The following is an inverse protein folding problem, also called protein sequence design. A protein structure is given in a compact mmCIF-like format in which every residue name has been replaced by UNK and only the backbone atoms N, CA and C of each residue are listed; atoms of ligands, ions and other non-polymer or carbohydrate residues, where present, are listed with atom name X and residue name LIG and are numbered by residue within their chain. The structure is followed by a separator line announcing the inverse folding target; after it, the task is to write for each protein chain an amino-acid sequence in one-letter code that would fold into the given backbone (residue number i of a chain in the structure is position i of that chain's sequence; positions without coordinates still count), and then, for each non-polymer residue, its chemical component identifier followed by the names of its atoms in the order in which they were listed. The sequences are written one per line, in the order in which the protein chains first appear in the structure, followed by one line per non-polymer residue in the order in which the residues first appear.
data_IF_324162834876
#
_entry.id   IF_324162834876
#
_cell.length_a   1.000
_cell.length_b   1.000
_cell.length_c   1.000
_cell.angle_alpha   90.00
_cell.angle_beta   90.00
_cell.angle_gamma   90.00
#
_symmetry.space_group_name_H-M   'P 1'
#
loop_
_entity.id
_entity.type
_entity.pdbx_description
1 polymer ?
#
# COMPACT_ATOMS: atom_id res chain seq x y z
N UNK A 1 -22.26 -9.94 31.83
CA UNK A 1 -23.11 -9.36 30.63
C UNK A 1 -22.10 -8.24 30.69
N UNK A 2 -20.65 -8.07 30.07
CA UNK A 2 -19.70 -6.81 29.97
C UNK A 2 -20.24 -6.01 28.28
N UNK A 3 -20.50 -4.90 29.40
CA UNK A 3 -21.20 -3.70 27.90
C UNK A 3 -19.74 -3.76 26.71
N UNK A 4 -19.44 -4.43 25.78
CA UNK A 4 -18.47 -4.32 25.21
C UNK A 4 -18.39 -2.98 24.17
N UNK A 5 -17.85 -2.10 24.61
CA UNK A 5 -18.13 -0.04 24.06
C UNK A 5 -17.38 -1.15 22.40
N UNK A 6 -18.30 -1.10 21.35
CA UNK A 6 -18.13 -1.42 20.55
C UNK A 6 -16.75 -0.31 19.99
N UNK A 7 -15.91 -0.73 19.41
CA UNK A 7 -14.38 0.07 19.13
C UNK A 7 -15.31 1.99 17.70
N UNK A 8 -15.21 2.67 18.06
CA UNK A 8 -15.90 3.67 17.70
C UNK A 8 -15.57 3.82 15.94
N UNK A 9 -16.20 3.18 15.08
CA UNK A 9 -16.39 3.59 13.78
C UNK A 9 -17.02 4.50 13.05
N UNK A 10 -16.89 4.65 11.80
CA UNK A 10 -18.12 5.58 11.06
C UNK A 10 -17.72 6.97 11.32
N UNK A 11 -16.62 7.34 11.84
CA UNK A 11 -15.72 8.54 12.19
C UNK A 11 -16.37 9.18 12.73
N UNK A 12 -16.41 8.10 14.19
CA UNK A 12 -16.57 8.56 15.58
C UNK A 12 -15.39 9.37 16.28
N UNK A 13 -15.67 9.61 17.78
CA UNK A 13 -14.61 9.66 18.48
C UNK A 13 -13.25 10.93 18.14
N UNK A 14 -12.37 10.95 18.83
CA UNK A 14 -11.13 11.27 18.94
C UNK A 14 -10.29 11.50 17.69
N UNK A 15 -10.11 12.65 16.95
CA UNK A 15 -9.45 12.50 15.52
C UNK A 15 -7.97 13.11 15.66
N UNK A 16 -7.59 12.51 14.70
CA UNK A 16 -6.42 13.51 13.89
C UNK A 16 -5.88 13.94 12.94
N UNK A 17 -5.96 15.69 12.64
CA UNK A 17 -5.54 15.67 11.55
C UNK A 17 -4.05 15.88 10.88
N UNK A 18 -3.89 15.46 9.95
CA UNK A 18 -2.93 15.13 9.00
C UNK A 18 -2.70 15.67 7.58
N UNK A 19 -1.46 16.67 7.32
CA UNK A 19 -1.33 17.59 6.03
C UNK A 19 -0.04 16.97 5.69
N UNK A 20 1.02 16.38 6.03
CA UNK A 20 2.64 15.78 6.07
C UNK A 20 2.67 14.66 6.11
N UNK A 21 3.78 14.08 5.96
CA UNK A 21 4.64 12.92 7.04
C UNK A 21 4.53 13.23 8.29
N UNK A 22 3.98 12.01 8.84
CA UNK A 22 3.82 12.12 10.49
C UNK A 22 4.58 10.74 10.81
N UNK A 23 5.67 10.83 11.51
CA UNK A 23 6.54 9.87 11.80
C UNK A 23 5.97 8.64 12.94
N UNK A 24 5.28 9.96 13.94
CA UNK A 24 4.75 9.00 15.01
C UNK A 24 3.39 10.07 15.79
N UNK A 25 1.99 9.36 15.36
CA UNK A 25 0.34 10.09 15.88
C UNK A 25 0.08 9.21 16.82
N UNK A 26 1.12 8.32 17.67
CA UNK A 26 0.03 7.54 19.04
C UNK A 26 -0.19 8.01 20.04
N UNK A 27 0.78 9.23 20.52
CA UNK A 27 0.15 10.25 21.22
C UNK A 27 -0.84 10.99 21.26
N UNK A 28 -1.58 11.13 19.97
CA UNK A 28 -2.62 11.63 19.65
C UNK A 28 -3.86 10.03 19.00
N UNK A 29 -3.61 9.30 19.09
CA UNK A 29 -4.31 8.53 18.60
C UNK A 29 -4.09 6.92 18.57
N UNK A 30 -4.62 6.61 19.94
CA UNK A 30 -3.76 5.44 20.44
C UNK A 30 -4.09 3.83 19.11
N UNK A 31 -5.38 4.07 18.41
CA UNK A 31 -5.90 3.38 17.75
C UNK A 31 -6.83 4.13 16.86
N UNK A 32 -6.98 3.47 15.59
CA UNK A 32 -7.24 4.35 14.27
C UNK A 32 -8.95 3.14 13.92
N UNK A 33 -9.96 3.65 13.75
CA UNK A 33 -10.76 2.53 13.45
C UNK A 33 -11.81 2.96 12.10
N UNK A 34 -11.32 4.52 11.60
CA UNK A 34 -12.14 4.97 10.60
C UNK A 34 -10.67 5.78 9.67
N UNK A 35 -11.10 5.95 8.94
CA UNK A 35 -10.07 7.26 7.98
C UNK A 35 -11.05 7.98 6.70
N UNK A 36 -10.86 9.42 7.08
CA UNK A 36 -11.11 10.25 5.53
C UNK A 36 -10.15 10.68 5.01
N UNK A 37 -9.97 10.80 3.45
CA UNK A 37 -9.01 11.19 3.02
C UNK A 37 -9.22 12.23 2.21
N UNK A 38 -9.09 13.33 2.32
CA UNK A 38 -9.63 14.15 1.41
C UNK A 38 -8.99 15.10 0.32
N UNK A 39 -7.68 14.65 0.31
CA UNK A 39 -6.89 14.72 -1.18
C UNK A 39 -5.70 14.17 -0.60
N UNK A 40 -5.22 13.85 -2.23
CA UNK A 40 -4.10 13.01 -2.23
C UNK A 40 -3.93 11.67 -1.81
N UNK A 41 -2.86 11.04 -2.24
CA UNK A 41 -2.81 9.51 -1.89
C UNK A 41 -1.92 9.28 -0.80
N UNK A 42 -1.86 8.59 0.04
CA UNK A 42 -1.27 8.33 1.48
C UNK A 42 -0.89 6.71 1.76
N UNK A 43 0.16 6.41 2.41
CA UNK A 43 0.51 5.63 2.85
C UNK A 43 0.31 5.56 4.54
N UNK A 44 -0.09 4.79 4.94
CA UNK A 44 -0.20 4.99 6.84
C UNK A 44 0.17 3.27 7.11
N UNK A 45 1.04 3.42 8.15
CA UNK A 45 1.62 2.30 8.58
C UNK A 45 1.27 1.77 10.32
N UNK A 46 1.59 0.51 10.52
CA UNK A 46 0.97 -0.13 11.66
C UNK A 46 1.91 0.50 12.96
N UNK A 47 3.03 0.69 12.71
CA UNK A 47 4.26 1.03 13.54
C UNK A 47 4.64 2.83 13.92
N UNK A 48 5.32 3.37 14.54
CA UNK A 48 6.03 4.65 14.53
C UNK A 48 6.67 4.13 13.28
N UNK A 49 7.69 5.61 12.92
CA UNK A 49 8.74 5.70 11.98
C UNK A 49 8.60 4.48 10.75
N UNK A 50 7.19 4.62 10.28
CA UNK A 50 7.16 4.01 9.03
C UNK A 50 7.54 2.59 9.21
N UNK A 51 6.96 1.56 10.02
CA UNK A 51 7.28 0.42 9.50
C UNK A 51 6.40 -0.36 9.94
N UNK A 52 6.25 -1.47 9.69
CA UNK A 52 5.11 -2.54 10.26
C UNK A 52 4.39 -2.76 8.90
N UNK A 53 2.69 -3.72 8.72
CA UNK A 53 2.29 -3.21 7.94
C UNK A 53 2.16 -2.11 7.48
N UNK A 54 1.88 -1.97 6.13
CA UNK A 54 1.45 -0.27 4.97
C UNK A 54 0.11 -1.00 4.78
N UNK A 55 -0.87 0.05 4.42
CA UNK A 55 -1.79 0.42 3.57
C UNK A 55 -1.86 1.44 2.96
N UNK A 56 -2.11 1.47 1.94
CA UNK A 56 -2.47 2.77 0.59
C UNK A 56 -3.83 3.47 0.77
N UNK A 57 -4.02 4.39 0.81
CA UNK A 57 -5.27 5.13 1.08
C UNK A 57 -5.01 6.23 0.26
N UNK A 58 -5.70 5.98 -0.78
CA UNK A 58 -6.56 6.83 -1.96
C UNK A 58 -7.78 7.90 -1.39
N UNK A 59 -7.92 9.17 -2.09
CA UNK A 59 -9.36 9.86 -2.03
C UNK A 59 -9.84 9.01 -1.63
N UNK A 60 -10.79 9.54 -0.44
CA UNK A 60 -12.16 8.68 -0.08
C UNK A 60 -12.42 8.41 1.37
N UNK A 61 -13.39 7.64 1.69
CA UNK A 61 -13.83 7.61 3.36
C UNK A 61 -13.93 6.40 3.43
N UNK A 62 -12.94 5.80 4.51
CA UNK A 62 -12.84 4.37 4.69
C UNK A 62 -13.43 4.26 6.60
N UNK A 63 -14.91 3.46 6.28
CA UNK A 63 -15.43 3.77 7.69
C UNK A 63 -15.23 2.65 8.67
N UNK A 64 -14.23 1.94 8.06
CA UNK A 64 -13.43 0.78 8.97
C UNK A 64 -12.55 -0.05 9.05
N UNK A 65 -11.61 -0.67 9.52
CA UNK A 65 -10.24 -0.66 9.25
C UNK A 65 -10.15 -1.62 8.33
N UNK A 66 -11.20 -2.47 7.73
CA UNK A 66 -11.54 -3.62 7.03
C UNK A 66 -11.69 -3.02 5.46
N UNK A 67 -11.88 -1.68 5.49
CA UNK A 67 -11.88 -1.36 4.22
C UNK A 67 -10.43 -0.85 3.71
N UNK A 68 -9.92 -0.62 4.63
CA UNK A 68 -8.10 -0.54 3.98
C UNK A 68 -6.79 -1.48 4.07
N UNK A 69 -8.49 -3.04 4.71
CA UNK A 69 -7.63 -4.09 4.39
C UNK A 69 -6.73 -4.39 5.99
N UNK A 70 -7.32 -3.13 6.76
CA UNK A 70 -6.39 -3.75 8.09
C UNK A 70 -6.37 -4.81 8.51
N UNK A 71 -5.02 -5.31 9.17
CA UNK A 71 -5.28 -6.21 9.77
C UNK A 71 -5.96 -6.51 11.27
N UNK A 72 -6.10 -4.80 11.56
CA UNK A 72 -6.32 -4.47 13.06
C UNK A 72 -6.70 -3.09 12.89
N UNK A 73 -6.79 -2.05 14.26
CA UNK A 73 -7.40 -1.26 14.20
C UNK A 73 -6.01 0.20 14.58
N UNK A 74 -4.32 -1.01 14.85
CA UNK A 74 -3.46 -0.44 14.95
C UNK A 74 -2.77 0.72 14.00
N UNK A 75 -3.00 1.95 13.86
CA UNK A 75 -2.20 2.76 13.22
C UNK A 75 -0.73 3.83 13.83
N UNK A 76 0.05 4.31 13.43
CA UNK A 76 0.65 5.33 14.37
C UNK A 76 1.87 5.96 13.18
N UNK A 77 1.80 5.95 12.24
CA UNK A 77 3.17 6.68 11.38
C UNK A 77 2.22 6.97 9.59
N UNK A 78 2.20 8.31 8.84
CA UNK A 78 1.51 8.03 7.61
C UNK A 78 2.92 8.54 7.09
N UNK A 79 2.71 8.69 5.50
CA UNK A 79 3.46 9.43 4.16
C UNK A 79 2.66 9.62 3.14
N UNK A 80 2.77 10.89 2.68
CA UNK A 80 1.97 11.39 1.20
C UNK A 80 2.74 10.67 0.09
N UNK A 81 2.19 10.41 -0.40
CA UNK A 81 2.57 9.56 -1.49
C UNK A 81 2.79 10.73 -2.78
N UNK A 82 4.01 10.76 -3.10
CA UNK A 82 4.38 11.71 -4.21
C UNK A 82 3.86 11.08 -5.88
N UNK A 83 2.78 11.28 -6.26
CA UNK A 83 2.29 11.21 -7.35
C UNK A 83 2.65 12.22 -8.59
N UNK A 84 3.33 11.54 -9.89
CA UNK A 84 4.24 12.84 -10.98
C UNK A 84 2.99 13.02 -11.80
N UNK A 85 2.72 14.37 -12.00
CA UNK A 85 1.60 14.97 -12.68
C UNK A 85 1.02 14.65 -13.99
N UNK A 86 2.03 13.75 -14.59
CA UNK A 86 1.65 13.23 -16.08
C UNK A 86 0.49 12.31 -16.36
N UNK A 87 0.31 11.63 -15.28
CA UNK A 87 -0.97 10.96 -15.06
C UNK A 87 -0.75 9.47 -15.79
N UNK A 88 0.22 9.28 -16.42
CA UNK A 88 1.29 7.75 -16.81
C UNK A 88 1.51 6.87 -15.57
N UNK A 89 1.47 5.99 -15.95
CA UNK A 89 1.77 4.95 -15.11
C UNK A 89 2.29 3.57 -16.31
N UNK A 90 4.02 3.18 -15.74
CA UNK A 90 4.00 2.21 -16.47
C UNK A 90 5.38 1.50 -15.58
N UNK A 91 5.01 0.33 -15.40
CA UNK A 91 5.98 -1.15 -14.54
C UNK A 91 6.58 -1.93 -15.33
N UNK A 92 7.56 -2.72 -15.24
CA UNK A 92 8.57 -3.29 -15.87
C UNK A 92 8.41 -4.86 -14.80
N UNK A 93 8.23 -5.76 -14.57
CA UNK A 93 8.64 -6.87 -13.81
C UNK A 93 9.26 -8.13 -14.64
N UNK A 94 10.23 -8.78 -13.60
CA UNK A 94 11.04 -9.61 -13.93
C UNK A 94 11.13 -10.90 -12.91
N UNK A 95 11.25 -12.18 -13.82
CA UNK A 95 10.96 -13.22 -13.24
C UNK A 95 12.25 -13.58 -12.49
N UNK A 96 14.17 -12.76 -12.58
CA UNK A 96 15.00 -13.11 -11.54
C UNK A 96 15.43 -11.91 -11.09
N UNK A 97 16.35 -11.89 -9.76
CA UNK A 97 16.76 -10.58 -9.67
C UNK A 97 17.79 -10.09 -10.22
N UNK A 98 17.81 -8.78 -10.17
CA UNK A 98 19.01 -7.93 -10.79
C UNK A 98 18.82 -7.68 -12.08
N UNK A 99 17.03 -7.63 -12.55
CA UNK A 99 16.66 -7.42 -13.96
C UNK A 99 16.96 -8.52 -15.09
N UNK A 100 16.82 -9.53 -14.39
CA UNK A 100 17.50 -10.94 -15.11
C UNK A 100 15.96 -11.68 -15.41
N UNK A 101 16.31 -13.20 -16.66
CA UNK A 101 14.83 -13.45 -16.68
C UNK A 101 13.84 -13.39 -17.64
N UNK A 102 12.85 -13.42 -18.06
CA UNK A 102 11.89 -12.88 -18.70
C UNK A 102 11.58 -11.63 -18.43
N UNK A 103 10.72 -10.69 -19.09
CA UNK A 103 11.14 -9.32 -18.71
C UNK A 103 8.85 -9.02 -18.98
N UNK A 104 8.22 -8.60 -17.96
CA UNK A 104 7.03 -7.94 -18.27
C UNK A 104 6.63 -6.56 -18.57
N UNK A 105 5.82 -5.80 -19.04
CA UNK A 105 5.64 -4.71 -18.97
C UNK A 105 3.95 -4.37 -18.90
N UNK A 106 3.56 -3.85 -17.69
CA UNK A 106 2.43 -3.29 -17.59
C UNK A 106 2.09 -1.85 -17.09
N UNK A 107 0.96 -0.72 -18.47
CA UNK A 107 0.57 0.00 -17.69
C UNK A 107 -0.99 0.16 -16.85
N UNK A 108 -1.36 -0.82 -16.97
CA UNK A 108 -2.81 -1.26 -16.39
C UNK A 108 -2.54 -1.87 -14.86
N UNK A 109 -3.54 -1.99 -13.95
CA UNK A 109 -3.96 -3.33 -12.87
C UNK A 109 -3.95 -4.42 -13.47
N UNK A 110 -2.92 -5.01 -13.04
CA UNK A 110 -3.20 -6.36 -12.69
C UNK A 110 -3.96 -7.16 -11.61
N UNK A 111 -4.61 -7.84 -11.62
CA UNK A 111 -5.23 -8.49 -10.87
C UNK A 111 -5.01 -9.90 -10.26
N UNK A 112 -4.40 -10.37 -11.00
CA UNK A 112 -3.74 -12.31 -11.41
C UNK A 112 -2.77 -12.08 -11.93
N UNK A 113 -1.22 -12.09 -11.49
CA UNK A 113 0.25 -11.94 -12.08
C UNK A 113 -0.17 -13.45 -12.56
N UNK A 114 -0.33 -14.12 -11.80
CA UNK A 114 -0.78 -15.77 -12.63
C UNK A 114 -1.64 -15.74 -13.82
N UNK A 115 -2.49 -15.18 -13.91
CA UNK A 115 -3.39 -15.43 -15.26
C UNK A 115 -3.17 -14.55 -16.21
N UNK A 116 -1.98 -13.68 -15.90
CA UNK A 116 -1.48 -12.45 -16.75
C UNK A 116 -0.14 -12.74 -17.61
N UNK A 117 0.02 -13.17 -16.43
CA UNK A 117 2.20 -13.55 -16.84
C UNK A 117 2.35 -14.85 -16.55
N UNK A 118 1.38 -15.77 -16.21
CA UNK A 118 1.75 -17.00 -16.50
C UNK A 118 2.96 -17.60 -15.32
N UNK A 119 3.46 -16.27 -14.26
CA UNK A 119 4.70 -16.60 -13.17
C UNK A 119 3.69 -16.27 -11.70
N UNK A 120 4.49 -16.96 -10.86
CA UNK A 120 3.98 -16.92 -9.41
C UNK A 120 4.92 -16.35 -8.83
N UNK A 121 5.70 -15.45 -9.28
CA UNK A 121 6.82 -14.58 -8.41
C UNK A 121 7.52 -13.83 -9.27
N UNK A 122 7.57 -12.17 -8.52
CA UNK A 122 8.33 -11.59 -9.46
C UNK A 122 9.79 -10.96 -8.37
N UNK A 123 10.65 -10.93 -8.96
CA UNK A 123 11.96 -10.92 -8.03
C UNK A 123 12.79 -9.73 -8.14
N UNK A 124 12.10 -8.40 -9.43
CA UNK A 124 12.89 -7.63 -9.83
C UNK A 124 11.98 -6.71 -10.19
N UNK A 125 11.85 -5.18 -10.13
CA UNK A 125 10.83 -4.35 -11.34
C UNK A 125 11.51 -3.16 -11.47
N UNK A 126 10.96 -2.29 -12.56
CA UNK A 126 11.25 -1.11 -12.39
C UNK A 126 10.25 -0.37 -12.53
N UNK A 127 9.94 0.99 -12.14
CA UNK A 127 8.58 1.69 -12.28
C UNK A 127 9.38 2.89 -13.10
N UNK A 128 8.91 2.53 -13.96
CA UNK A 128 9.40 3.81 -14.89
C UNK A 128 8.85 5.07 -14.72
N UNK A 129 7.02 4.68 -14.72
CA UNK A 129 6.23 5.87 -14.48
C UNK A 129 5.17 5.75 -13.55
N UNK A 130 4.76 7.03 -12.76
CA UNK A 130 3.49 6.72 -11.75
C UNK A 130 4.39 6.14 -10.00
N UNK A 131 3.45 5.74 -9.70
CA UNK A 131 3.63 5.19 -8.44
C UNK A 131 2.24 3.44 -8.52
N UNK A 132 2.93 2.26 -7.72
CA UNK A 132 2.75 1.39 -7.80
C UNK A 132 2.17 0.38 -6.17
N UNK A 133 1.20 -0.50 -5.86
CA UNK A 133 1.34 -0.90 -5.13
C UNK A 133 1.20 -2.53 -5.42
N UNK A 134 1.95 -3.27 -4.92
CA UNK A 134 2.26 -4.56 -5.40
C UNK A 134 1.42 -5.26 -3.97
N UNK A 135 0.67 -6.53 -4.03
CA UNK A 135 -0.05 -7.24 -3.27
C UNK A 135 0.27 -8.77 -3.32
N UNK A 136 0.70 -8.95 -2.11
CA UNK A 136 0.79 -10.75 -1.96
C UNK A 136 0.22 -11.44 -2.06
N UNK A 137 -1.56 -11.05 -2.77
CA UNK A 137 -2.57 -11.98 -2.80
C UNK A 137 -2.98 -11.61 -4.61
N UNK A 138 -3.85 -12.13 -4.93
CA UNK A 138 -4.47 -11.79 -6.12
C UNK A 138 -5.98 -11.05 -5.70
N UNK A 139 -6.24 -10.10 -6.75
CA UNK A 139 -7.64 -9.38 -6.43
C UNK A 139 -7.25 -8.11 -5.39
N UNK A 140 -6.13 -7.35 -5.62
CA UNK A 140 -5.79 -6.96 -4.98
C UNK A 140 -5.78 -6.93 -3.06
N UNK A 141 -4.89 -8.04 -2.56
CA UNK A 141 -5.46 -8.78 -1.27
C UNK A 141 -4.21 -8.98 -0.88
N UNK A 142 -4.14 -9.21 0.81
CA UNK A 142 -2.69 -9.39 1.73
C UNK A 142 -1.96 -8.10 1.85
N UNK A 143 -0.58 -8.39 1.84
CA UNK A 143 0.15 -7.39 2.01
C UNK A 143 0.03 -6.47 1.24
N UNK A 144 0.42 -5.33 1.65
CA UNK A 144 0.74 -4.45 0.50
C UNK A 144 2.26 -4.04 0.77
N UNK A 145 2.80 -3.24 -0.42
CA UNK A 145 3.96 -2.75 -0.79
C UNK A 145 3.65 -1.65 -1.27
N UNK A 146 4.73 -0.35 -1.32
CA UNK A 146 4.18 0.59 -1.85
C UNK A 146 5.68 0.96 -2.42
N UNK A 147 5.47 0.90 -4.68
CA UNK A 147 6.42 1.15 -5.45
C UNK A 147 6.69 2.82 -5.72
N UNK A 148 7.48 3.46 -5.35
CA UNK A 148 7.32 4.79 -6.33
C UNK A 148 8.64 4.89 -7.05
N UNK A 149 8.18 5.74 -7.87
CA UNK A 149 9.45 5.50 -9.69
C UNK A 149 10.80 5.30 -8.52
N UNK A 150 11.48 4.17 -9.60
CA UNK A 150 12.89 3.90 -9.21
C UNK A 150 12.93 2.14 -9.93
N UNK A 151 14.11 2.00 -9.46
CA UNK A 151 14.79 0.20 -9.78
C UNK A 151 14.88 -0.38 -8.22
N UNK A 152 13.95 -1.84 -8.50
CA UNK A 152 14.16 -2.38 -7.20
C UNK A 152 14.86 -4.18 -7.79
N UNK A 153 16.16 -4.04 -6.87
CA UNK A 153 16.13 -5.51 -7.83
C UNK A 153 16.57 -6.82 -7.16
N UNK A 154 15.67 -6.45 -5.87
CA UNK A 154 15.11 -7.90 -5.52
C UNK A 154 13.82 -7.44 -4.26
N UNK A 155 13.39 -8.31 -3.67
CA UNK A 155 12.16 -7.87 -3.11
C UNK A 155 12.41 -7.40 -1.62
N UNK A 156 13.51 -7.63 -1.13
CA UNK A 156 13.48 -6.84 0.28
C UNK A 156 13.95 -5.01 -0.41
N UNK A 157 13.86 -4.69 -1.40
CA UNK A 157 13.77 -3.51 -1.91
C UNK A 157 12.41 -2.52 -1.88
N UNK A 158 11.41 -3.15 -2.01
CA UNK A 158 9.83 -2.66 -1.79
C UNK A 158 9.78 -3.11 -0.85
N UNK A 159 10.51 -3.58 0.42
CA UNK A 159 10.45 -4.16 2.16
C UNK A 159 9.25 -5.32 1.99
N UNK A 160 9.39 -6.33 0.87
CA UNK A 160 9.06 -7.66 0.94
C UNK A 160 10.20 -8.69 1.52
N UNK A 161 9.29 -9.44 2.30
CA UNK A 161 10.63 -11.02 3.20
C UNK A 161 10.65 -12.14 1.72
N UNK A 162 9.83 -12.20 0.92
CA UNK A 162 9.61 -12.87 -0.47
C UNK A 162 9.17 -12.23 -1.57
N UNK A 163 9.96 -13.32 -2.75
CA UNK A 163 8.69 -12.77 -3.89
C UNK A 163 7.57 -12.97 -4.39
N UNK A 164 6.79 -13.30 -3.10
CA UNK A 164 5.40 -13.85 -3.53
C UNK A 164 4.59 -12.46 -3.57
N UNK A 165 4.24 -12.06 -4.87
CA UNK A 165 3.20 -10.58 -5.38
C UNK A 165 2.33 -11.22 -6.55
N UNK A 166 1.13 -11.21 -6.73
CA UNK A 166 0.47 -11.96 -7.24
C UNK A 166 -0.83 -11.08 -7.84
N UNK A 167 -0.87 -10.01 -7.28
CA UNK A 167 -1.42 -8.77 -7.83
C UNK A 167 -0.95 -6.96 -7.82
N UNK A 168 -1.15 -6.15 -8.62
CA UNK A 168 -0.76 -5.21 -8.51
C UNK A 168 -1.47 -3.91 -9.13
N UNK A 169 -1.31 -2.67 -9.02
CA UNK A 169 -2.33 -1.43 -9.37
C UNK A 169 -1.51 -0.33 -9.31
N UNK A 170 -1.76 0.54 -9.98
CA UNK A 170 -1.48 2.07 -10.16
C UNK A 170 -1.74 2.65 -9.00
N UNK A 171 -1.14 3.68 -8.61
CA UNK A 171 -1.94 4.79 -7.54
C UNK A 171 -2.09 6.15 -8.34
N UNK A 172 -3.43 6.10 -8.36
CA UNK A 172 -4.01 7.52 -9.19
C UNK A 172 -4.81 8.12 -7.76
N UNK A 173 -4.86 9.33 -7.70
CA UNK A 173 -5.74 10.79 -7.09
C UNK A 173 -7.41 10.10 -7.36
#
# INVERSE_FOLDING_TARGET
LGEGTSPLSHFQGRRYECDSDCPDFHTYLSRCNSIRVEGGAWVAYERPNFAGNMYILTHGEYPEYQRWMGLNDRLSSCKAIHLSSGGQHRIQIFEKGDFGGQMYESTEDCPSVMDEFHIREIHACKVLEGAWVFYEHPNFRGRQYLLEKGEYCKPVDWGAVSPSVQSFRCIAE
#
